data_IF_157634173644
#
_entry.id   IF_157634173644
#
_cell.length_a   1.000
_cell.length_b   1.000
_cell.length_c   1.000
_cell.angle_alpha   90.00
_cell.angle_beta   90.00
_cell.angle_gamma   90.00
#
_symmetry.space_group_name_H-M   'P 1'
#
loop_
_entity.id
_entity.type
_entity.pdbx_description
1 polymer ?
#
# COMPACT_ATOMS: atom_id res chain seq x y z
N UNK A 1 -12.77 -33.21 3.71
CA UNK A 1 -11.70 -32.44 3.59
C UNK A 1 -11.97 -32.43 5.43
N UNK A 2 -10.28 -31.63 5.61
CA UNK A 2 -10.00 -31.52 6.69
C UNK A 2 -9.93 -30.45 7.36
N UNK A 3 -10.16 -29.71 8.70
CA UNK A 3 -9.62 -28.85 9.02
C UNK A 3 -8.71 -28.12 8.66
N UNK A 4 -7.75 -27.97 8.37
CA UNK A 4 -6.46 -26.98 8.01
C UNK A 4 -6.46 -27.20 6.33
N UNK A 5 -7.50 -27.59 5.54
CA UNK A 5 -7.50 -27.77 3.72
C UNK A 5 -8.76 -26.05 4.25
N UNK A 6 -10.05 -26.43 4.99
CA UNK A 6 -11.07 -25.52 5.18
C UNK A 6 -10.47 -24.25 5.42
N UNK A 7 -9.60 -24.22 6.45
CA UNK A 7 -8.87 -22.57 6.74
C UNK A 7 -7.94 -22.07 5.27
N UNK A 8 -7.50 -22.93 4.76
CA UNK A 8 -6.32 -22.64 3.46
C UNK A 8 -7.41 -22.42 2.89
N UNK A 9 -7.96 -22.88 2.20
CA UNK A 9 -9.48 -22.03 1.18
C UNK A 9 -9.93 -20.75 1.82
N UNK A 10 -10.48 -20.62 3.06
CA UNK A 10 -11.03 -19.44 3.81
C UNK A 10 -10.06 -18.93 3.29
N UNK A 11 -9.15 -18.53 3.85
CA UNK A 11 -7.78 -17.59 3.92
C UNK A 11 -7.36 -17.03 2.61
N UNK A 12 -6.98 -18.15 1.32
CA UNK A 12 -6.76 -17.75 0.07
C UNK A 12 -7.94 -17.65 -0.48
N UNK A 13 -9.05 -17.63 -0.29
CA UNK A 13 -10.50 -16.71 -0.75
C UNK A 13 -10.72 -15.59 -0.47
N UNK A 14 -9.99 -14.92 1.06
CA UNK A 14 -10.28 -13.63 1.54
C UNK A 14 -9.70 -12.97 1.15
N UNK A 15 -8.00 -13.46 1.28
CA UNK A 15 -6.58 -12.34 0.32
C UNK A 15 -6.62 -12.25 -1.02
N UNK A 16 -7.15 -13.77 -1.72
CA UNK A 16 -7.56 -13.58 -2.97
C UNK A 16 -8.58 -12.09 -3.61
N UNK A 17 -9.80 -12.46 -2.74
CA UNK A 17 -11.27 -11.79 -3.32
C UNK A 17 -10.56 -10.46 -3.28
N UNK A 18 -10.32 -9.93 -1.29
CA UNK A 18 -9.54 -8.47 -1.63
C UNK A 18 -8.74 -8.18 -2.57
N UNK A 19 -7.71 -8.65 -2.65
CA UNK A 19 -6.87 -8.39 -3.90
C UNK A 19 -7.45 -7.40 -5.43
N UNK A 20 -8.50 -8.81 -5.36
CA UNK A 20 -9.08 -8.42 -7.27
C UNK A 20 -9.95 -6.83 -6.38
N UNK A 21 -10.85 -7.39 -5.40
CA UNK A 21 -11.56 -5.82 -5.30
C UNK A 21 -11.15 -4.80 -4.57
N UNK A 22 -9.51 -4.92 -4.62
CA UNK A 22 -9.00 -3.65 -3.99
C UNK A 22 -7.79 -3.21 -4.90
N UNK A 23 -7.64 -3.92 -5.84
CA UNK A 23 -7.09 -3.38 -7.23
C UNK A 23 -6.56 -2.64 -8.06
N UNK A 24 -8.46 -2.19 -8.65
CA UNK A 24 -8.75 -1.63 -9.33
C UNK A 24 -8.91 -0.25 -9.19
N UNK A 25 -9.38 0.13 -7.67
CA UNK A 25 -9.33 1.13 -6.92
C UNK A 25 -7.65 1.93 -6.59
N UNK A 26 -6.82 0.36 -5.98
CA UNK A 26 -5.86 0.83 -5.94
C UNK A 26 -4.90 1.29 -6.87
N UNK A 27 -4.91 0.67 -8.50
CA UNK A 27 -4.83 0.98 -9.41
C UNK A 27 -4.86 2.91 -10.04
N UNK A 28 -6.15 2.83 -9.82
CA UNK A 28 -6.74 4.57 -10.02
C UNK A 28 -6.06 5.17 -9.05
N UNK A 29 -5.96 5.01 -7.67
CA UNK A 29 -5.45 5.78 -6.67
C UNK A 29 -4.05 6.22 -6.96
N UNK A 30 -3.37 5.19 -7.42
CA UNK A 30 -1.62 5.29 -7.68
C UNK A 30 -1.78 6.33 -8.83
N UNK A 31 -2.51 6.05 -10.09
CA UNK A 31 -2.26 6.77 -11.29
C UNK A 31 -3.01 8.42 -10.66
N UNK A 32 -3.53 8.75 -10.20
CA UNK A 32 -4.58 9.63 -9.23
C UNK A 32 -3.11 10.64 -8.78
N UNK A 33 -2.20 9.70 -7.99
CA UNK A 33 -1.64 10.49 -6.80
C UNK A 33 -0.14 10.70 -8.10
N UNK A 34 0.60 10.08 -8.75
CA UNK A 34 1.16 9.86 -9.31
C UNK A 34 1.08 10.64 -10.79
N UNK A 35 0.30 10.76 -11.48
CA UNK A 35 -0.13 11.32 -12.70
C UNK A 35 -0.68 12.72 -12.56
N UNK A 36 -1.61 13.41 -11.07
CA UNK A 36 -2.63 14.27 -10.98
C UNK A 36 -1.61 15.36 -10.14
N UNK A 37 -2.23 16.07 -9.44
CA UNK A 37 -1.62 17.30 -8.36
C UNK A 37 -0.49 16.86 -7.67
N UNK A 38 0.19 17.04 -7.63
CA UNK A 38 1.39 16.81 -6.31
C UNK A 38 0.76 17.37 -5.14
N UNK A 39 -0.30 18.09 -5.27
CA UNK A 39 -0.86 18.46 -3.83
C UNK A 39 -1.07 16.68 -2.80
N UNK A 40 -1.74 16.07 -3.64
CA UNK A 40 -1.48 15.08 -2.82
C UNK A 40 -0.74 13.76 -2.11
N UNK A 41 0.17 13.97 -2.76
CA UNK A 41 1.33 13.73 -2.39
C UNK A 41 2.12 13.91 -1.45
N UNK A 42 2.24 15.88 -1.54
CA UNK A 42 2.48 16.43 -0.60
C UNK A 42 1.61 16.48 0.37
N UNK A 43 0.86 15.89 1.24
CA UNK A 43 -0.52 15.61 2.20
C UNK A 43 0.61 14.57 2.73
N UNK A 44 0.28 13.52 2.34
CA UNK A 44 0.82 12.09 2.85
C UNK A 44 2.51 12.39 3.29
N UNK A 45 2.74 13.06 2.28
CA UNK A 45 4.36 13.34 2.39
C UNK A 45 4.15 14.06 3.90
N UNK A 46 3.79 14.95 4.29
CA UNK A 46 3.72 15.65 5.41
C UNK A 46 3.39 15.02 7.04
N UNK A 47 2.64 14.03 6.62
CA UNK A 47 2.31 13.36 7.59
C UNK A 47 3.09 12.03 7.46
N UNK A 48 3.83 11.61 6.76
CA UNK A 48 4.55 10.12 6.83
C UNK A 48 6.24 10.02 7.07
N UNK A 49 6.59 11.19 5.73
CA UNK A 49 7.89 11.56 5.63
C UNK A 49 8.55 11.61 6.92
N UNK A 50 9.82 10.58 6.53
CA UNK A 50 10.86 11.24 7.91
C UNK A 50 11.47 12.39 7.83
N UNK A 51 11.86 12.95 6.56
CA UNK A 51 12.06 13.97 6.63
C UNK A 51 11.78 14.74 5.42
N UNK A 52 11.06 15.80 5.45
CA UNK A 52 10.20 16.26 4.14
C UNK A 52 11.21 17.34 3.58
N UNK A 53 12.24 17.92 4.15
CA UNK A 53 12.90 18.59 3.37
C UNK A 53 13.89 18.12 2.17
N UNK A 54 14.03 16.87 2.32
CA UNK A 54 14.90 16.02 1.24
C UNK A 54 14.19 15.86 0.11
N UNK A 55 12.86 16.02 -0.07
CA UNK A 55 11.92 16.28 -1.11
C UNK A 55 11.01 17.80 -1.94
N UNK A 56 11.23 18.82 -0.62
CA UNK A 56 10.82 19.51 -0.87
C UNK A 56 11.95 21.04 -0.44
N UNK A 57 11.78 21.96 -1.50
CA UNK A 57 12.29 22.93 -0.89
C UNK A 57 11.99 23.73 0.23
N UNK A 58 12.84 24.64 0.42
CA UNK A 58 12.51 25.56 1.95
C UNK A 58 11.27 26.90 1.38
N UNK A 59 10.69 26.52 0.23
CA UNK A 59 9.66 27.44 0.24
C UNK A 59 8.65 26.75 -0.24
N UNK A 60 8.54 25.09 -0.09
CA UNK A 60 7.78 24.23 -0.03
C UNK A 60 7.22 23.93 -1.47
N UNK A 61 7.79 24.31 -2.53
CA UNK A 61 8.04 23.33 -3.94
C UNK A 61 8.84 22.15 -3.77
N UNK A 62 8.47 21.04 -4.51
CA UNK A 62 8.63 19.54 -4.85
C UNK A 62 9.93 19.95 -5.79
N UNK A 63 11.03 19.66 -5.26
CA UNK A 63 12.27 19.32 -5.85
C UNK A 63 12.00 18.53 -7.96
N UNK A 64 12.72 19.46 -8.51
CA UNK A 64 12.88 18.76 -9.87
C UNK A 64 12.20 17.44 -10.04
N UNK A 65 13.55 16.74 -9.52
CA UNK A 65 13.87 15.30 -9.11
C UNK A 65 12.75 14.28 -8.92
N UNK A 66 12.08 15.09 -7.84
CA UNK A 66 11.10 13.50 -7.45
C UNK A 66 9.46 14.60 -7.71
N UNK A 67 9.31 15.24 -8.86
CA UNK A 67 8.39 15.29 -9.38
C UNK A 67 7.68 14.70 -10.78
N UNK A 68 8.56 13.76 -10.73
CA UNK A 68 8.56 13.21 -12.16
C UNK A 68 6.87 11.56 -11.41
N UNK A 69 6.62 11.48 -12.24
CA UNK A 69 5.26 10.11 -11.80
C UNK A 69 5.97 9.05 -11.01
N UNK A 70 6.84 8.29 -11.95
CA UNK A 70 7.31 7.42 -11.14
C UNK A 70 7.83 7.35 -9.95
N UNK A 71 8.86 8.61 -9.62
CA UNK A 71 9.37 8.98 -7.99
C UNK A 71 8.06 9.29 -7.17
N UNK A 72 6.95 10.21 -7.55
CA UNK A 72 5.79 10.23 -6.65
C UNK A 72 4.98 8.81 -6.38
N UNK A 73 4.69 8.01 -7.37
CA UNK A 73 4.29 6.29 -7.60
C UNK A 73 5.01 5.50 -6.69
N UNK A 74 6.42 5.83 -6.72
CA UNK A 74 7.43 4.54 -5.91
C UNK A 74 7.50 5.16 -4.65
N UNK A 75 6.95 6.58 -4.08
CA UNK A 75 7.15 6.54 -2.89
C UNK A 75 5.69 6.25 -2.26
N UNK A 76 4.22 6.76 -2.69
CA UNK A 76 2.85 6.06 -2.43
C UNK A 76 3.02 4.67 -1.97
N UNK A 77 3.68 3.71 -2.69
CA UNK A 77 3.95 2.41 -2.77
C UNK A 77 4.41 2.40 -1.53
N UNK A 78 5.39 3.26 -0.99
CA UNK A 78 6.61 2.93 -0.36
C UNK A 78 6.25 3.14 0.96
N UNK A 79 5.03 3.98 1.25
CA UNK A 79 3.84 4.20 2.40
C UNK A 79 3.34 3.58 2.38
N UNK A 80 2.14 2.75 1.73
CA UNK A 80 1.23 1.75 1.64
C UNK A 80 2.48 0.65 2.17
N UNK A 81 2.94 0.36 1.47
CA UNK A 81 4.04 -0.96 2.28
C UNK A 81 4.38 -1.25 3.42
N UNK A 82 5.36 0.33 3.78
CA UNK A 82 5.91 0.30 5.13
C UNK A 82 5.03 0.94 6.52
N UNK A 83 4.07 1.13 6.07
CA UNK A 83 2.89 1.77 6.74
C UNK A 83 2.68 1.34 8.07
N UNK A 84 2.63 -0.09 8.49
CA UNK A 84 2.42 -0.71 9.86
C UNK A 84 3.49 -0.51 10.83
N UNK A 85 4.93 0.25 10.19
CA UNK A 85 5.86 0.06 10.99
C UNK A 85 5.99 1.78 10.43
N UNK A 86 5.61 2.79 9.83
CA UNK A 86 5.70 4.01 10.09
C UNK A 86 4.89 4.67 10.44
N UNK A 87 3.73 3.91 10.97
CA UNK A 87 2.15 4.57 11.41
C UNK A 87 2.69 5.69 12.71
N UNK A 88 3.93 5.49 13.79
CA UNK A 88 4.01 5.89 14.61
C UNK A 88 4.41 7.56 14.45
N UNK A 89 5.04 7.92 13.06
CA UNK A 89 5.22 9.26 12.49
C UNK A 89 4.21 9.61 12.18
N UNK A 90 2.94 9.26 12.03
CA UNK A 90 1.94 9.90 11.19
C UNK A 90 1.17 11.13 12.26
N UNK A 91 1.53 12.15 11.75
CA UNK A 91 1.12 13.74 12.49
C UNK A 91 -0.05 13.49 12.78
N UNK A 92 -1.09 13.21 11.81
CA UNK A 92 -2.87 13.06 12.16
C UNK A 92 -3.53 12.50 12.69
N UNK A 93 -4.21 12.40 13.65
CA UNK A 93 -5.31 12.29 14.56
C UNK A 93 -6.52 11.66 13.78
N UNK A 94 -6.58 12.13 12.16
CA UNK A 94 -7.94 11.79 11.50
C UNK A 94 -7.65 10.10 11.12
N UNK A 95 -8.69 9.68 11.68
CA UNK A 95 -9.35 8.05 11.75
C UNK A 95 -9.49 7.85 9.92
N UNK A 96 -10.00 8.81 9.25
CA UNK A 96 -10.05 8.46 7.90
C UNK A 96 -8.84 8.34 6.82
N UNK A 97 -7.78 8.99 7.40
CA UNK A 97 -6.12 8.57 6.63
C UNK A 97 -6.03 7.13 7.44
N UNK A 98 -5.95 6.86 8.52
CA UNK A 98 -5.43 5.75 9.21
C UNK A 98 -5.86 4.54 8.33
N UNK A 99 -7.32 4.72 8.21
CA UNK A 99 -7.80 3.60 7.89
C UNK A 99 -7.59 3.51 6.15
N UNK A 100 -7.99 5.02 5.45
CA UNK A 100 -7.19 5.23 4.13
C UNK A 100 -5.85 4.32 3.74
N UNK A 101 -4.83 4.57 4.68
CA UNK A 101 -3.65 4.01 4.80
C UNK A 101 -3.47 2.43 4.68
N UNK A 102 -4.30 2.13 6.06
CA UNK A 102 -4.22 0.48 6.49
C UNK A 102 -4.94 -0.18 5.35
N UNK A 103 -6.49 0.13 4.77
CA UNK A 103 -6.78 -0.34 3.19
C UNK A 103 -5.64 -0.49 2.08
N UNK A 104 -5.25 0.35 2.05
CA UNK A 104 -4.19 0.53 0.81
C UNK A 104 -2.81 -0.52 1.12
N UNK A 105 -2.27 -0.44 2.41
CA UNK A 105 -1.47 -1.35 3.26
C UNK A 105 -1.58 -2.92 2.97
N UNK A 106 -3.09 -3.41 3.69
CA UNK A 106 -3.33 -4.43 3.31
C UNK A 106 -3.71 -4.74 1.59
N UNK A 107 -3.80 -3.96 0.92
CA UNK A 107 -4.16 -4.31 -0.34
C UNK A 107 -2.64 -4.48 -1.53
N UNK A 108 -1.62 -3.78 -1.00
CA UNK A 108 -0.21 -3.85 -1.57
C UNK A 108 0.63 -5.34 -0.58
N UNK A 109 0.24 -5.35 0.58
CA UNK A 109 0.31 -6.66 1.21
C UNK A 109 -0.72 -8.42 0.86
N UNK A 110 -1.56 -8.13 0.56
CA UNK A 110 -2.32 -9.12 -0.40
C UNK A 110 -1.72 -9.38 -1.52
N UNK A 111 -1.23 -8.89 -2.36
CA UNK A 111 -0.20 -8.93 -3.41
C UNK A 111 0.55 -9.75 -3.55
N UNK A 112 1.66 -9.55 -2.19
CA UNK A 112 2.78 -10.78 -1.95
C UNK A 112 2.01 -11.92 -1.33
N UNK A 113 1.88 -11.80 -0.60
CA UNK A 113 1.06 -12.69 0.97
C UNK A 113 0.05 -13.92 -0.02
N UNK A 114 -0.75 -13.14 -1.09
CA UNK A 114 -1.34 -14.20 -2.03
C UNK A 114 -1.02 -14.83 -2.71
N UNK A 115 0.33 -14.89 -3.93
CA UNK A 115 1.25 -16.04 -4.19
C UNK A 115 2.44 -16.26 -3.33
N UNK A 116 2.15 -16.12 -2.43
CA UNK A 116 3.05 -16.75 -1.12
C UNK A 116 2.22 -17.76 -1.12
N UNK A 117 1.13 -17.59 -0.15
CA UNK A 117 0.26 -18.68 0.15
C UNK A 117 0.14 -19.35 -0.85
N UNK A 118 -0.30 -19.01 -2.13
CA UNK A 118 -1.09 -19.98 -3.23
C UNK A 118 0.38 -21.17 -3.73
N UNK A 119 1.43 -20.82 -3.06
CA UNK A 119 2.79 -21.28 -3.67
C UNK A 119 2.89 -22.51 -2.73
N UNK A 120 2.64 -21.84 -1.16
CA UNK A 120 3.03 -22.77 0.03
C UNK A 120 2.07 -23.56 -0.04
N UNK A 121 0.67 -23.80 -0.16
CA UNK A 121 -0.54 -25.04 -0.39
C UNK A 121 -0.27 -25.45 -1.33
N UNK A 122 0.43 -25.63 -2.62
CA UNK A 122 1.18 -26.32 -3.64
C UNK A 122 2.01 -27.15 -3.51
N UNK A 123 3.08 -26.50 -2.72
CA UNK A 123 4.18 -27.28 -2.18
C UNK A 123 4.37 -27.98 -1.16
N UNK A 124 3.09 -27.95 -0.31
CA UNK A 124 3.00 -29.17 1.03
C UNK A 124 1.76 -29.75 0.78
N UNK A 125 1.47 -29.90 -0.97
CA UNK A 125 0.08 -30.79 -1.31
C UNK A 125 -1.28 -31.02 -0.70
N UNK A 126 -1.16 -29.55 -0.03
CA UNK A 126 -2.76 -29.44 0.96
C UNK A 126 -3.63 -29.66 -0.37
N UNK A 127 -3.48 -29.11 -1.54
CA UNK A 127 -4.53 -28.94 -2.36
C UNK A 127 -3.69 -30.25 -3.62
N UNK A 128 -4.79 -31.33 -3.73
CA UNK A 128 -3.88 -32.22 -5.09
C UNK A 128 -5.08 -32.04 -6.07
#
# INVERSE_FOLDING_TARGET
MSWYEIITIVIGMAFGGYLVLWSIPGVIMSAMVSLGSIERILFIDKQLAKNLSKYYDDRGYMRWKYQMSYAIGTRLFGYWLLYPFIKHRATTTSKKFKLFMWVNCIGVWSFFISPCFSLLVKWLGVIS
#
